data_IF_457323613802
#
_entry.id   IF_457323613802
#
_cell.length_a   1.000
_cell.length_b   1.000
_cell.length_c   1.000
_cell.angle_alpha   90.00
_cell.angle_beta   90.00
_cell.angle_gamma   90.00
#
_symmetry.space_group_name_H-M   'P 1'
#
loop_
_entity.id
_entity.type
_entity.pdbx_description
1 polymer ?
#
# COMPACT_ATOMS: atom_id res chain seq x y z
N UNK A 1 14.48 -2.05 13.10
CA UNK A 1 13.30 -2.73 12.93
C UNK A 1 13.20 -2.03 11.50
N UNK A 2 12.48 -2.95 11.45
CA UNK A 2 12.47 -2.77 9.43
C UNK A 2 10.83 -3.21 8.82
N UNK A 3 10.78 -2.53 7.89
CA UNK A 3 9.08 -2.20 7.06
C UNK A 3 8.94 -2.37 5.93
N UNK A 4 8.90 -3.26 5.26
CA UNK A 4 8.64 -3.72 3.96
C UNK A 4 7.62 -3.10 3.48
N UNK A 5 7.09 -2.41 2.33
CA UNK A 5 5.80 -2.35 2.17
C UNK A 5 5.76 -2.87 0.16
N UNK A 6 4.23 -3.37 0.04
CA UNK A 6 4.15 -3.48 -1.31
C UNK A 6 3.47 -2.59 -1.59
N UNK A 7 3.21 -1.16 -2.79
CA UNK A 7 2.63 -0.88 -3.25
C UNK A 7 2.45 -0.73 -4.52
N UNK A 8 1.60 0.15 -5.08
CA UNK A 8 1.31 0.10 -7.27
C UNK A 8 -0.55 0.03 -7.02
N UNK A 9 -0.65 0.63 -8.20
CA UNK A 9 -1.81 0.45 -8.69
C UNK A 9 -2.57 -0.93 -8.68
N UNK A 10 -3.82 -0.95 -8.65
CA UNK A 10 -4.72 -2.41 -8.20
C UNK A 10 -4.73 -3.13 -9.89
N UNK A 11 -4.81 -4.36 -9.24
CA UNK A 11 -4.69 -5.54 -10.54
C UNK A 11 -3.02 -5.94 -11.25
N UNK A 12 -2.23 -5.07 -9.93
CA UNK A 12 -0.60 -5.45 -10.62
C UNK A 12 0.04 -6.86 -9.79
N UNK A 13 -1.13 -7.36 -9.06
CA UNK A 13 -0.33 -8.66 -8.54
C UNK A 13 0.20 -8.54 -7.25
N UNK A 14 0.00 -7.53 -6.59
CA UNK A 14 0.31 -7.67 -5.08
C UNK A 14 0.38 -8.73 -4.04
N UNK A 15 -1.11 -9.36 -4.13
CA UNK A 15 -1.99 -9.75 -3.44
C UNK A 15 -0.93 -11.56 -3.61
N UNK A 16 -0.98 -11.86 -5.11
CA UNK A 16 -0.20 -13.37 -5.75
C UNK A 16 1.34 -12.65 -5.41
N UNK A 17 2.13 -11.78 -4.99
CA UNK A 17 3.23 -11.79 -4.67
C UNK A 17 3.51 -11.64 -3.10
N UNK A 18 2.75 -11.19 -2.40
CA UNK A 18 2.81 -11.22 -1.23
C UNK A 18 2.52 -12.95 -0.33
N UNK A 19 1.46 -13.50 -1.38
CA UNK A 19 1.71 -15.00 -1.06
C UNK A 19 2.83 -15.77 -1.86
N UNK A 20 3.40 -15.25 -2.75
CA UNK A 20 4.48 -15.96 -3.16
C UNK A 20 5.86 -15.60 -2.10
N UNK A 21 6.07 -14.70 -1.62
CA UNK A 21 7.09 -14.18 -0.91
C UNK A 21 6.93 -14.64 0.87
N UNK A 22 5.80 -14.86 1.24
CA UNK A 22 5.26 -15.16 2.46
C UNK A 22 6.47 -16.34 3.35
N UNK A 23 6.47 -17.36 2.24
CA UNK A 23 7.41 -18.37 3.34
C UNK A 23 8.93 -18.11 3.05
N UNK A 24 9.52 -17.67 1.24
CA UNK A 24 10.90 -17.12 1.88
C UNK A 24 11.45 -15.76 2.67
N UNK A 25 10.30 -14.68 3.03
CA UNK A 25 10.52 -13.79 3.94
C UNK A 25 10.84 -14.46 5.41
N UNK A 26 9.75 -15.71 5.76
CA UNK A 26 9.70 -16.43 6.96
C UNK A 26 10.92 -17.15 7.32
N UNK A 27 11.40 -17.80 6.36
CA UNK A 27 12.64 -18.73 6.70
C UNK A 27 13.74 -17.13 6.96
N UNK A 28 13.75 -16.28 5.96
CA UNK A 28 14.88 -15.77 6.18
C UNK A 28 14.88 -14.66 7.46
N UNK A 29 13.73 -14.16 8.16
CA UNK A 29 13.48 -13.68 9.36
C UNK A 29 14.24 -14.75 10.65
N UNK A 30 13.63 -15.89 10.41
CA UNK A 30 14.01 -16.92 11.17
C UNK A 30 15.76 -16.98 11.44
N UNK A 31 16.76 -16.96 10.31
CA UNK A 31 17.87 -16.90 9.63
C UNK A 31 18.36 -15.58 10.42
N UNK A 32 17.59 -14.45 10.81
CA UNK A 32 18.16 -13.40 11.30
C UNK A 32 17.89 -13.49 12.39
N UNK A 33 17.29 -14.34 13.07
CA UNK A 33 16.52 -14.18 15.00
C UNK A 33 15.40 -13.82 14.96
N UNK A 34 14.55 -13.22 13.84
CA UNK A 34 13.83 -12.16 14.24
C UNK A 34 12.27 -12.51 13.73
N UNK A 35 11.27 -12.25 14.15
CA UNK A 35 10.16 -12.73 14.20
C UNK A 35 9.21 -11.64 12.56
N UNK A 36 8.73 -12.06 11.66
CA UNK A 36 8.65 -11.13 10.43
C UNK A 36 6.71 -11.58 10.71
N UNK A 37 5.64 -10.17 10.39
CA UNK A 37 4.34 -10.01 10.80
C UNK A 37 4.27 -9.40 9.09
N UNK A 38 3.32 -10.39 8.71
CA UNK A 38 2.69 -9.80 7.55
C UNK A 38 1.52 -9.19 7.99
N UNK A 39 1.28 -7.73 7.55
CA UNK A 39 0.23 -6.82 7.92
C UNK A 39 -1.30 -7.42 6.83
N UNK A 40 -2.68 -7.46 7.15
CA UNK A 40 -3.39 -7.76 6.42
C UNK A 40 -3.96 -6.15 5.57
N UNK A 41 -4.79 -6.52 4.56
CA UNK A 41 -5.57 -5.13 3.79
C UNK A 41 -6.12 -4.53 4.65
N UNK A 42 -5.16 -3.28 5.03
CA UNK A 42 -5.83 -1.91 5.72
C UNK A 42 -7.34 -1.80 5.01
N UNK A 43 -7.38 -1.91 3.93
CA UNK A 43 -8.98 -1.19 2.70
C UNK A 43 -9.96 -2.02 3.27
N UNK A 44 -10.24 -2.92 2.94
CA UNK A 44 -11.00 -4.11 3.87
C UNK A 44 -11.73 -3.63 5.17
N UNK A 45 -10.53 -3.91 5.70
CA UNK A 45 -10.56 -3.72 7.62
C UNK A 45 -11.06 -2.39 7.89
N UNK A 46 -10.56 -1.25 7.56
CA UNK A 46 -10.90 0.52 8.00
C UNK A 46 -12.74 0.59 7.32
N UNK A 47 -12.23 -0.63 5.74
CA UNK A 47 -14.08 -0.02 5.54
C UNK A 47 -15.09 -1.10 6.65
N UNK A 48 -14.60 -1.87 7.05
CA UNK A 48 -16.12 -2.81 7.55
C UNK A 48 -15.94 -2.24 9.26
N UNK A 49 -14.63 -1.50 10.22
CA UNK A 49 -14.65 -1.34 11.17
C UNK A 49 -15.28 0.22 11.21
N UNK A 50 -15.33 1.13 10.15
CA UNK A 50 -15.46 2.36 10.39
C UNK A 50 -16.57 2.60 9.61
N UNK A 51 -17.20 2.05 8.38
CA UNK A 51 -18.02 2.15 7.36
C UNK A 51 -19.35 1.73 7.14
N UNK A 52 -19.13 0.03 7.55
CA UNK A 52 -20.54 -0.55 6.93
C UNK A 52 -21.67 -0.50 7.77
N UNK A 53 -21.73 0.45 8.64
CA UNK A 53 -22.95 0.79 9.31
C UNK A 53 -23.49 1.50 8.37
N UNK A 54 -22.88 2.48 7.65
CA UNK A 54 -23.38 4.00 7.10
C UNK A 54 -23.39 3.73 5.71
N UNK A 55 -22.55 2.83 5.00
CA UNK A 55 -22.55 2.49 3.75
C UNK A 55 -22.62 1.13 3.15
N UNK A 56 -23.02 0.80 2.04
CA UNK A 56 -23.62 -0.45 1.42
C UNK A 56 -23.19 -1.14 1.33
N UNK A 57 -21.43 -0.64 0.67
CA UNK A 57 -20.70 -0.92 -0.33
C UNK A 57 -19.26 -0.25 0.07
N UNK A 58 -18.13 -0.61 -0.44
CA UNK A 58 -17.05 0.75 -0.75
C UNK A 58 -17.07 1.06 -2.09
N UNK A 59 -18.05 1.45 -2.56
CA UNK A 59 -18.35 1.18 -4.35
C UNK A 59 -19.22 2.98 -3.78
N UNK A 60 -20.00 2.54 -2.83
CA UNK A 60 -21.10 3.70 -2.45
C UNK A 60 -20.12 4.50 -1.60
N UNK A 61 -19.30 4.81 -0.32
CA UNK A 61 -18.23 5.25 -0.01
C UNK A 61 -17.82 5.89 -0.90
N UNK A 62 -16.86 5.81 -1.73
CA UNK A 62 -16.12 6.22 -2.59
C UNK A 62 -16.83 7.12 -3.43
N UNK A 63 -18.18 6.62 -3.93
CA UNK A 63 -19.53 7.94 -4.33
C UNK A 63 -19.26 8.83 -3.48
N UNK A 64 -19.92 8.74 -1.99
CA UNK A 64 -19.97 9.82 -1.06
C UNK A 64 -18.83 10.60 -0.27
N UNK A 65 -18.23 9.91 -0.13
CA UNK A 65 -16.67 10.46 1.06
C UNK A 65 -15.68 10.15 0.69
N UNK A 66 -15.11 9.79 -0.50
CA UNK A 66 -14.02 9.13 -1.05
C UNK A 66 -12.69 9.82 -0.16
N UNK A 67 -12.23 10.91 0.20
CA UNK A 67 -11.88 11.58 0.83
C UNK A 67 -11.29 11.35 2.46
N UNK A 68 -13.11 10.98 2.86
CA UNK A 68 -12.88 10.78 4.30
C UNK A 68 -12.51 9.16 4.17
N UNK A 69 -12.66 7.91 3.69
CA UNK A 69 -12.43 7.23 3.65
C UNK A 69 -10.63 7.18 3.15
N UNK A 70 -10.13 8.13 2.80
CA UNK A 70 -9.02 8.07 2.48
C UNK A 70 -8.33 9.00 3.76
N UNK A 71 -9.00 9.30 4.68
CA UNK A 71 -8.43 10.06 6.08
C UNK A 71 -8.34 8.61 6.73
N UNK A 72 -9.32 7.89 6.91
CA UNK A 72 -9.22 6.64 7.80
C UNK A 72 -7.89 5.57 7.38
N UNK A 73 -7.90 5.81 6.10
CA UNK A 73 -6.81 4.80 5.78
C UNK A 73 -5.56 5.36 6.44
N UNK A 74 -5.27 6.21 6.05
CA UNK A 74 -4.28 7.32 6.78
C UNK A 74 -3.59 7.23 8.59
N UNK A 75 -4.88 7.19 8.86
CA UNK A 75 -5.05 7.16 10.28
C UNK A 75 -4.52 5.56 11.01
N UNK A 76 -5.25 4.45 10.18
CA UNK A 76 -5.02 2.87 10.10
C UNK A 76 -3.06 3.08 9.93
N UNK A 77 -2.33 3.61 8.98
CA UNK A 77 -1.51 3.37 8.25
C UNK A 77 -0.22 4.03 9.76
N UNK A 78 -1.54 5.02 10.09
CA UNK A 78 0.10 6.20 11.15
C UNK A 78 -0.01 5.09 12.33
N UNK A 79 -1.02 4.83 12.35
CA UNK A 79 -1.05 3.75 14.28
C UNK A 79 -0.14 2.35 13.94
N UNK A 80 -0.23 2.42 12.61
CA UNK A 80 0.73 0.77 12.12
C UNK A 80 2.39 1.33 12.16
N UNK A 81 2.60 2.65 11.75
CA UNK A 81 3.96 3.03 11.92
C UNK A 81 4.26 2.85 13.43
N UNK A 82 3.24 3.60 14.45
CA UNK A 82 4.08 3.68 15.69
C UNK A 82 3.72 2.49 16.17
N UNK A 83 3.13 1.45 15.85
CA UNK A 83 3.09 -0.16 16.65
C UNK A 83 4.87 -0.83 16.13
N UNK A 84 5.23 -0.58 14.70
CA UNK A 84 6.27 -0.78 14.16
C UNK A 84 7.81 -0.40 14.90
N UNK A 85 7.45 0.87 15.19
CA UNK A 85 8.68 1.55 15.93
C UNK A 85 8.73 1.23 17.75
N UNK A 86 7.79 0.28 18.09
CA UNK A 86 7.80 -0.02 19.28
C UNK A 86 8.46 -1.23 19.23
N UNK A 87 8.15 -2.39 17.72
CA UNK A 87 8.60 -3.50 18.21
C UNK A 87 10.45 -3.60 16.59
N UNK A 88 11.23 -2.92 17.43
CA UNK A 88 12.73 -3.11 16.77
C UNK A 88 13.12 -4.62 15.85
N UNK A 89 12.41 -5.85 16.69
CA UNK A 89 12.99 -6.88 16.24
C UNK A 89 11.72 -7.55 15.50
N UNK A 90 10.62 -6.91 14.76
CA UNK A 90 9.78 -7.56 13.87
C UNK A 90 10.16 -6.70 12.85
N UNK A 91 10.10 -7.71 11.98
CA UNK A 91 10.04 -7.29 10.39
C UNK A 91 8.54 -7.43 10.50
N UNK A 92 8.41 -6.38 9.41
CA UNK A 92 6.84 -5.71 8.83
C UNK A 92 6.41 -5.61 7.20
N UNK A 93 5.96 -6.61 6.86
CA UNK A 93 5.14 -6.51 5.53
C UNK A 93 4.74 -6.35 5.35
N UNK A 94 3.92 -5.04 4.81
CA UNK A 94 2.40 -4.68 4.44
C UNK A 94 2.47 -4.75 3.04
N UNK A 95 1.17 -4.92 3.48
CA UNK A 95 -0.17 -4.51 1.60
C UNK A 95 -0.28 -3.22 1.77
N UNK A 96 0.27 -2.47 0.98
CA UNK A 96 0.26 -0.99 0.78
C UNK A 96 0.35 -0.53 2.06
N UNK A 97 0.70 1.28 1.56
CA UNK A 97 1.00 2.20 3.12
C UNK A 97 0.44 3.36 2.65
N UNK A 98 0.55 4.15 3.64
CA UNK A 98 0.46 5.58 3.20
C UNK A 98 0.95 6.10 1.83
N UNK A 99 2.02 5.39 1.32
CA UNK A 99 2.24 6.02 -0.20
C UNK A 99 0.93 5.38 -1.19
N UNK A 100 0.47 4.77 -0.93
CA UNK A 100 -1.30 4.39 -1.87
C UNK A 100 -1.99 5.34 -1.01
N UNK A 101 -1.99 5.80 -0.09
CA UNK A 101 -3.21 6.36 -0.09
C UNK A 101 -2.86 8.35 -0.46
N UNK A 102 -1.72 7.85 -0.33
CA UNK A 102 -0.85 9.94 -1.19
C UNK A 102 -1.63 9.84 -2.24
N UNK A 103 -1.11 8.92 -3.33
CA UNK A 103 -1.43 8.57 -5.06
C UNK A 103 -3.29 8.85 -4.65
N UNK A 104 -3.77 7.92 -4.17
CA UNK A 104 -5.37 7.84 -4.26
C UNK A 104 -5.95 9.43 -4.00
N UNK A 105 -5.64 9.90 -2.52
CA UNK A 105 -6.04 11.07 -2.39
C UNK A 105 -6.05 12.18 -3.44
N UNK A 106 -4.80 12.63 -4.04
CA UNK A 106 -4.32 13.00 -5.12
C UNK A 106 -5.22 13.09 -6.58
N UNK A 107 -5.06 11.65 -6.97
CA UNK A 107 -6.47 11.07 -8.08
C UNK A 107 -8.15 11.67 -7.79
N UNK A 108 -8.26 11.73 -6.57
CA UNK A 108 -9.99 12.05 -6.26
C UNK A 108 -9.87 13.60 -6.39
N UNK A 109 -8.88 13.98 -5.75
CA UNK A 109 -8.88 15.33 -6.14
C UNK A 109 -9.46 16.00 -4.56
N UNK A 110 -10.05 17.00 -4.66
CA UNK A 110 -11.34 17.77 -3.91
C UNK A 110 -11.59 18.94 -3.96
N UNK A 111 -12.94 19.42 -3.73
CA UNK A 111 -13.64 20.55 -4.06
C UNK A 111 -14.27 20.94 -2.36
N UNK A 112 -13.31 22.66 -2.22
CA UNK A 112 -13.90 22.81 -1.10
C UNK A 112 -13.30 22.75 -0.17
N UNK A 113 -13.33 23.72 1.07
CA UNK A 113 -12.62 23.44 1.90
C UNK A 113 -12.69 22.56 2.91
N UNK A 114 -13.73 21.48 3.18
CA UNK A 114 -13.80 20.38 3.86
C UNK A 114 -13.04 19.44 3.45
N UNK A 115 -12.79 19.53 1.70
CA UNK A 115 -12.20 18.68 1.45
C UNK A 115 -10.48 18.96 1.22
N UNK A 116 -10.02 19.98 1.46
CA UNK A 116 -9.18 20.74 1.61
C UNK A 116 -8.05 20.33 2.97
N UNK A 117 -9.13 20.50 3.83
CA UNK A 117 -8.93 19.95 5.28
C UNK A 117 -8.16 19.06 5.14
N UNK A 118 -9.56 17.66 4.68
CA UNK A 118 -8.83 16.62 4.69
C UNK A 118 -7.71 15.78 3.77
N UNK A 119 -7.59 16.75 3.31
CA UNK A 119 -6.22 16.33 2.22
C UNK A 119 -4.88 16.93 3.03
N UNK A 120 -5.25 18.19 3.34
CA UNK A 120 -3.74 18.40 4.47
C UNK A 120 -3.94 17.51 5.42
N UNK A 121 -4.71 17.38 5.90
CA UNK A 121 -4.81 16.41 7.66
C UNK A 121 -4.53 14.99 6.93
N UNK A 122 -4.56 14.22 5.46
CA UNK A 122 -3.97 13.10 5.22
C UNK A 122 -2.66 13.19 5.08
N UNK A 123 -1.98 14.61 4.55
CA UNK A 123 0.03 14.72 4.03
C UNK A 123 0.22 14.55 5.53
N UNK A 124 0.14 15.11 6.16
CA UNK A 124 0.30 15.14 7.74
C UNK A 124 0.71 14.21 8.40
N UNK A 125 -0.26 12.81 8.44
CA UNK A 125 -0.25 11.39 8.90
C UNK A 125 0.51 11.18 8.21
N UNK A 126 0.38 11.20 6.76
CA UNK A 126 1.48 10.14 6.06
C UNK A 126 3.10 10.64 5.79
N UNK A 127 3.30 11.96 5.94
CA UNK A 127 4.59 12.36 6.43
C UNK A 127 5.21 11.62 7.79
N UNK A 128 4.61 11.57 8.73
CA UNK A 128 5.04 10.81 9.92
C UNK A 128 4.95 9.02 9.49
N UNK A 129 3.81 8.69 9.21
CA UNK A 129 4.25 7.19 8.66
C UNK A 129 5.28 6.58 7.72
N UNK A 130 5.54 7.35 6.41
CA UNK A 130 6.15 7.17 5.50
C UNK A 130 7.67 6.82 5.94
N UNK A 131 8.20 7.75 7.05
CA UNK A 131 9.32 7.86 7.45
C UNK A 131 9.50 6.44 8.33
N UNK A 132 9.20 5.04 8.35
CA UNK A 132 8.83 4.04 9.40
C UNK A 132 9.36 3.15 7.81
N UNK A 133 8.61 3.66 6.73
CA UNK A 133 9.06 2.75 5.60
C UNK A 133 10.87 2.27 5.31
N UNK A 134 11.47 1.19 5.80
CA UNK A 134 12.86 1.30 5.30
C UNK A 134 12.82 0.51 3.57
N UNK A 135 11.65 0.24 2.94
CA UNK A 135 11.60 -0.07 1.52
C UNK A 135 10.11 -0.32 1.03
N UNK A 136 10.17 0.35 -0.10
CA UNK A 136 8.83 -0.01 -1.29
C UNK A 136 9.21 -0.79 -2.06
N UNK A 137 8.33 -1.80 -2.39
CA UNK A 137 8.35 -2.50 -3.77
C UNK A 137 7.59 -2.17 -4.66
N UNK A 138 7.55 -1.65 -5.58
CA UNK A 138 6.42 -1.25 -6.35
C UNK A 138 6.05 -2.06 -7.62
N UNK A 139 4.75 -2.46 -7.56
CA UNK A 139 4.68 -3.38 -8.30
C UNK A 139 4.17 -2.57 -9.90
N UNK A 140 4.22 -3.01 -10.80
CA UNK A 140 3.68 -2.69 -12.16
C UNK A 140 2.66 -3.62 -13.36
N UNK A 141 1.95 -2.84 -14.02
CA UNK A 141 0.69 -3.85 -14.52
C UNK A 141 1.01 -4.73 -14.95
N UNK A 142 0.93 -5.94 -14.90
CA UNK A 142 0.89 -6.82 -16.14
C UNK A 142 -0.06 -6.68 -16.71
N UNK A 143 0.31 -6.65 -18.38
CA UNK A 143 -0.36 -6.61 -19.57
C UNK A 143 -1.97 -7.83 -19.39
N UNK A 144 -2.58 -8.39 -18.06
CA UNK A 144 -3.14 -9.29 -17.35
C UNK A 144 -4.42 -8.09 -17.13
N UNK A 145 -5.71 -8.74 -17.60
CA UNK A 145 -6.62 -8.24 -17.06
C UNK A 145 -6.94 -8.91 -16.10
N UNK A 146 -6.86 -7.71 -14.35
CA UNK A 146 -7.68 -8.11 -12.87
C UNK A 146 -8.71 -8.69 -13.00
N UNK A 147 -8.83 -9.71 -12.56
CA UNK A 147 -10.05 -9.91 -11.38
C UNK A 147 -10.97 -9.33 -11.18
N UNK A 148 -12.24 -9.26 -11.60
CA UNK A 148 -13.49 -8.42 -10.27
C UNK A 148 -13.45 -9.00 -9.07
N UNK A 149 -13.53 -8.33 -8.34
CA UNK A 149 -13.74 -8.90 -6.76
C UNK A 149 -14.58 -7.83 -5.62
N UNK A 150 -15.40 -7.34 -6.80
CA UNK A 150 -16.38 -6.65 -6.14
C UNK A 150 -16.09 -5.42 -5.26
N UNK A 151 -14.54 -5.39 -5.04
CA UNK A 151 -14.16 -4.22 -4.10
C UNK A 151 -13.03 -3.43 -4.93
N UNK A 152 -13.42 -3.43 -6.53
CA UNK A 152 -12.57 -2.73 -7.14
C UNK A 152 -13.55 -1.18 -7.73
N UNK A 153 -13.26 -0.22 -7.42
CA UNK A 153 -14.31 1.13 -8.20
C UNK A 153 -14.12 0.49 -9.44
N UNK A 154 -15.46 1.04 -10.23
CA UNK A 154 -15.69 1.15 -11.36
C UNK A 154 -15.24 1.57 -12.49
N UNK A 155 -14.52 2.50 -11.91
CA UNK A 155 -13.39 3.39 -12.60
C UNK A 155 -12.31 2.78 -13.15
N UNK A 156 -11.69 1.43 -12.88
CA UNK A 156 -10.97 0.71 -13.24
C UNK A 156 -11.18 -0.04 -14.97
N UNK A 157 -12.39 -0.06 -15.05
CA UNK A 157 -12.85 -0.12 -16.45
C UNK A 157 -12.57 0.72 -17.51
N UNK A 158 -12.23 2.36 -17.19
CA UNK A 158 -11.80 3.53 -17.51
C UNK A 158 -10.38 2.77 -17.76
N UNK A 159 -9.80 3.02 -18.94
CA UNK A 159 -8.40 2.90 -19.66
C UNK A 159 -7.46 4.11 -18.92
N UNK A 160 -8.07 5.41 -19.27
CA UNK A 160 -7.39 6.50 -19.36
C UNK A 160 -7.20 6.81 -17.66
N UNK A 161 -8.39 6.73 -16.90
CA UNK A 161 -8.23 6.77 -15.42
C UNK A 161 -7.32 5.63 -14.70
N UNK A 162 -7.15 4.34 -15.31
CA UNK A 162 -6.19 3.47 -15.26
C UNK A 162 -4.78 3.82 -15.69
N UNK A 163 -4.59 4.58 -16.72
CA UNK A 163 -3.28 4.86 -17.26
C UNK A 163 -2.37 5.96 -16.37
N UNK A 164 -3.82 6.79 -15.97
CA UNK A 164 -3.06 8.02 -15.17
C UNK A 164 -2.83 7.64 -13.76
N UNK A 165 -3.52 6.22 -12.87
CA UNK A 165 -3.04 5.88 -11.44
C UNK A 165 -1.56 5.12 -11.60
N UNK A 166 -1.59 4.06 -12.37
CA UNK A 166 0.10 3.95 -13.28
C UNK A 166 0.70 5.20 -13.34
N UNK A 167 0.75 5.66 -13.69
CA UNK A 167 1.48 6.35 -14.16
C UNK A 167 1.71 7.56 -13.01
N UNK A 168 0.69 8.03 -12.23
CA UNK A 168 1.08 8.19 -10.73
C UNK A 168 2.22 7.75 -9.84
N UNK A 169 1.64 6.17 -9.59
CA UNK A 169 2.41 5.19 -8.86
C UNK A 169 3.83 5.29 -9.66
N UNK A 170 4.18 5.16 -10.47
CA UNK A 170 5.37 5.55 -11.33
C UNK A 170 6.17 6.56 -11.14
N UNK A 171 5.53 7.27 -10.89
CA UNK A 171 6.19 8.64 -10.78
C UNK A 171 6.68 9.07 -9.33
N UNK A 172 5.68 8.88 -8.46
CA UNK A 172 5.80 8.61 -7.15
C UNK A 172 6.58 7.96 -6.76
N UNK A 173 6.92 6.58 -7.22
CA UNK A 173 7.79 6.14 -6.67
C UNK A 173 9.39 6.58 -7.19
N UNK A 174 9.57 6.96 -8.19
CA UNK A 174 10.99 8.23 -8.05
C UNK A 174 11.17 9.21 -7.37
N UNK A 175 9.91 9.28 -6.56
CA UNK A 175 10.51 10.55 -5.59
C UNK A 175 10.86 9.60 -3.99
N UNK A 176 10.73 8.54 -3.73
CA UNK A 176 11.31 7.46 -2.61
C UNK A 176 12.28 7.28 -3.07
N UNK A 177 13.32 7.52 -2.34
CA UNK A 177 14.77 6.87 -2.93
C UNK A 177 14.66 5.28 -2.16
N UNK A 178 14.10 5.03 -0.99
CA UNK A 178 14.02 3.33 -1.09
C UNK A 178 12.60 2.68 -1.51
N UNK A 179 13.02 2.70 -2.98
CA UNK A 179 11.88 2.37 -3.78
C UNK A 179 12.66 1.53 -4.78
N UNK A 180 11.96 0.08 -5.21
CA UNK A 180 12.60 -0.64 -6.03
C UNK A 180 11.32 -0.75 -6.94
N UNK A 181 11.26 -0.84 -8.40
CA UNK A 181 10.16 -1.04 -9.34
C UNK A 181 10.81 -2.60 -9.66
N UNK A 182 9.29 -3.59 -9.44
CA UNK A 182 9.41 -4.60 -10.05
C UNK A 182 9.49 -4.86 -11.29
N UNK A 183 10.62 -6.33 -11.36
CA UNK A 183 10.10 -6.97 -13.31
C UNK A 183 9.07 -6.87 -13.09
N UNK A 184 8.98 -7.40 -14.69
CA UNK A 184 7.49 -8.16 -14.99
C UNK A 184 7.10 -9.72 -14.38
N UNK A 185 8.60 -10.19 -14.18
CA UNK A 185 8.37 -11.62 -14.37
C UNK A 185 8.05 -12.60 -12.71
N UNK A 186 7.45 -13.01 -12.58
CA UNK A 186 6.82 -13.67 -11.29
C UNK A 186 7.67 -13.93 -10.61
N UNK A 187 8.80 -14.82 -11.28
CA UNK A 187 9.87 -15.64 -9.94
C UNK A 187 10.37 -14.44 -9.84
N UNK A 188 10.74 -13.33 -10.75
CA UNK A 188 12.09 -12.73 -10.81
C UNK A 188 11.74 -11.35 -9.92
N UNK A 189 10.31 -11.16 -9.29
CA UNK A 189 9.59 -9.97 -8.56
C UNK A 189 10.20 -11.20 -7.03
N UNK A 190 9.96 -12.05 -6.95
CA UNK A 190 9.97 -12.71 -5.68
C UNK A 190 11.26 -12.87 -5.32
N UNK A 191 12.52 -12.99 -6.15
CA UNK A 191 14.26 -13.08 -6.10
C UNK A 191 15.11 -11.66 -5.92
N UNK A 192 14.07 -10.39 -6.42
CA UNK A 192 14.50 -9.23 -6.49
C UNK A 192 13.89 -8.73 -4.80
N UNK A 193 12.58 -9.19 -4.30
CA UNK A 193 12.35 -8.37 -3.04
C UNK A 193 13.20 -9.64 -2.09
N UNK A 194 13.07 -10.64 -2.20
CA UNK A 194 13.76 -11.53 -0.96
C UNK A 194 15.46 -11.04 -1.18
N UNK A 195 16.06 -11.03 -2.42
CA UNK A 195 17.41 -10.48 -2.04
C UNK A 195 17.69 -9.26 -1.77
N UNK A 196 16.56 -8.19 -1.62
CA UNK A 196 16.28 -7.01 -1.38
C UNK A 196 16.20 -6.80 0.08
N UNK A 197 15.65 -7.84 0.67
CA UNK A 197 15.28 -7.25 2.32
C UNK A 197 16.11 -8.20 2.79
N UNK A 198 17.03 -9.33 2.50
CA UNK A 198 18.25 -9.96 3.08
C UNK A 198 19.14 -9.02 3.32
N UNK A 199 19.57 -8.09 2.51
CA UNK A 199 20.66 -7.14 2.14
C UNK A 199 20.39 -6.14 3.43
N UNK A 200 19.48 -5.65 3.32
CA UNK A 200 18.66 -4.46 4.12
C UNK A 200 18.98 -5.27 5.64
N UNK A 201 18.57 -6.53 6.34
CA UNK A 201 18.53 -6.76 7.74
C UNK A 201 20.10 -7.44 7.96
N UNK A 202 21.14 -6.82 6.76
CA UNK A 202 22.43 -7.24 7.19
C UNK A 202 23.12 -6.05 8.13
N UNK A 203 22.74 -5.07 7.21
CA UNK A 203 23.00 -3.24 7.99
C UNK A 203 22.57 -3.83 9.80
#
# INVERSE_FOLDING_TARGET
MSVFAFSGAAGTGKSTLLSDVTAPITALAEKHGRKVVFQEERARKVFHEKFSSDYRSLEDLLQTDPLGYQLALAEAFSVDAQQALRNPHIIYIADRTGFDVAVYSMLLGGKGESDAYKIRRIFDLLHNSLHVVDHVFLTQPFGGTAERDGFRPAHYEDPAKRALEESMFSHIGVLFPNTTVLPDGRQERVQVVVGRIDRLLYI
#
